data_IF_584288763957
#
_entry.id   IF_584288763957
#
_cell.length_a   1.000
_cell.length_b   1.000
_cell.length_c   1.000
_cell.angle_alpha   90.00
_cell.angle_beta   90.00
_cell.angle_gamma   90.00
#
_symmetry.space_group_name_H-M   'P 1'
#
loop_
_entity.id
_entity.type
_entity.pdbx_description
1 polymer ?
#
# COMPACT_ATOMS: atom_id res chain seq x y z
N UNK A 1 63.83 11.86 -83.34
CA UNK A 1 63.34 12.33 -82.16
C UNK A 1 62.06 12.14 -81.57
N UNK A 2 61.94 11.53 -80.29
CA UNK A 2 62.05 12.47 -78.86
C UNK A 2 61.15 13.82 -79.13
N UNK A 3 60.20 13.87 -78.36
CA UNK A 3 59.13 13.42 -77.23
C UNK A 3 58.18 14.02 -76.98
N UNK A 4 56.90 13.67 -76.60
CA UNK A 4 56.57 13.97 -74.59
C UNK A 4 55.17 13.36 -74.59
N UNK A 5 55.43 12.54 -73.42
CA UNK A 5 54.07 12.32 -72.50
C UNK A 5 53.87 13.48 -72.03
N UNK A 6 51.95 13.44 -72.24
CA UNK A 6 51.48 14.15 -71.24
C UNK A 6 50.21 13.00 -70.86
N UNK A 7 50.41 12.70 -69.71
CA UNK A 7 49.24 11.59 -68.94
C UNK A 7 47.96 12.41 -68.78
N UNK A 8 46.93 12.12 -69.41
CA UNK A 8 45.29 12.41 -68.58
C UNK A 8 44.89 11.25 -66.68
N UNK A 9 45.36 11.74 -66.22
CA UNK A 9 44.98 11.53 -65.21
C UNK A 9 43.24 11.51 -64.90
N UNK A 10 42.66 10.83 -65.55
CA UNK A 10 40.71 10.88 -65.13
C UNK A 10 40.73 10.13 -63.73
N UNK A 11 40.27 11.60 -62.75
CA UNK A 11 39.75 11.04 -61.52
C UNK A 11 37.96 10.15 -61.81
N UNK A 12 37.82 9.07 -60.89
CA UNK A 12 36.91 8.47 -60.86
C UNK A 12 36.45 9.12 -59.58
N UNK A 13 35.14 9.69 -59.25
CA UNK A 13 34.36 10.46 -57.94
C UNK A 13 33.66 8.76 -58.05
N UNK A 14 34.26 8.18 -56.55
CA UNK A 14 33.25 7.51 -56.64
C UNK A 14 32.32 8.29 -55.62
N UNK A 15 31.35 8.57 -55.70
CA UNK A 15 30.27 8.92 -55.27
C UNK A 15 29.31 7.42 -54.20
N UNK A 16 29.79 7.19 -52.98
CA UNK A 16 29.01 6.33 -52.31
C UNK A 16 28.27 7.49 -51.96
N UNK A 17 26.37 7.11 -52.25
CA UNK A 17 25.84 7.48 -51.82
C UNK A 17 25.39 6.53 -50.27
N UNK A 18 25.93 7.20 -48.84
CA UNK A 18 25.29 6.53 -48.31
C UNK A 18 23.83 6.39 -47.66
N UNK A 19 23.64 4.96 -48.12
CA UNK A 19 21.84 4.94 -47.53
C UNK A 19 21.64 4.97 -46.33
N UNK A 20 21.30 6.30 -45.67
CA UNK A 20 20.85 6.58 -44.37
C UNK A 20 19.24 6.11 -44.44
N UNK A 21 19.35 5.00 -43.26
CA UNK A 21 18.10 4.78 -43.17
C UNK A 21 17.10 5.56 -43.02
N UNK A 22 15.93 5.38 -43.68
CA UNK A 22 14.60 6.46 -43.37
C UNK A 22 14.59 6.50 -41.60
N UNK A 23 14.60 8.41 -41.55
CA UNK A 23 14.50 8.96 -40.80
C UNK A 23 13.19 8.31 -39.51
N UNK A 24 13.25 7.81 -38.71
CA UNK A 24 11.79 6.85 -38.19
C UNK A 24 11.48 7.86 -37.76
N UNK A 25 9.74 7.18 -38.25
CA UNK A 25 8.82 8.42 -37.32
C UNK A 25 8.89 8.78 -35.80
N UNK A 26 8.24 9.71 -35.34
CA UNK A 26 8.76 9.57 -33.80
C UNK A 26 8.11 8.77 -33.10
N UNK A 27 9.34 9.02 -31.57
CA UNK A 27 9.08 7.55 -30.89
C UNK A 27 7.69 8.07 -30.52
N UNK A 28 7.05 6.12 -30.33
CA UNK A 28 5.76 6.52 -29.44
C UNK A 28 5.77 6.49 -28.41
N UNK A 29 5.04 7.04 -28.12
CA UNK A 29 4.54 7.37 -26.00
C UNK A 29 3.39 6.70 -25.94
N UNK A 30 2.19 6.89 -26.44
CA UNK A 30 1.01 6.37 -26.17
C UNK A 30 1.00 4.59 -25.58
N UNK A 31 0.26 4.25 -24.23
CA UNK A 31 0.36 3.37 -24.51
C UNK A 31 -0.94 2.81 -24.49
N UNK A 32 -1.45 1.49 -25.33
CA UNK A 32 -2.27 0.69 -26.02
C UNK A 32 -4.01 1.05 -25.07
N UNK A 33 -4.96 1.46 -25.61
CA UNK A 33 -5.95 1.73 -24.87
C UNK A 33 -7.21 0.45 -25.70
N UNK A 34 -7.94 0.20 -24.64
CA UNK A 34 -8.89 -0.78 -25.15
C UNK A 34 -10.06 -0.14 -25.52
N UNK A 35 -10.23 -0.82 -26.63
CA UNK A 35 -11.79 0.17 -27.49
C UNK A 35 -12.89 -0.89 -27.73
N UNK A 36 -12.54 -1.94 -27.68
CA UNK A 36 -13.95 -3.10 -27.16
C UNK A 36 -13.47 -4.21 -26.64
N UNK A 37 -14.71 -4.78 -25.77
CA UNK A 37 -14.83 -6.26 -25.54
C UNK A 37 -15.57 -6.95 -25.85
N UNK A 38 -15.87 -8.59 -25.87
CA UNK A 38 -16.49 -9.47 -26.44
C UNK A 38 -16.27 -10.32 -25.54
N UNK A 39 -17.14 -11.11 -24.81
CA UNK A 39 -18.52 -10.59 -24.57
C UNK A 39 -18.38 -8.79 -24.14
N UNK A 40 -19.54 -8.28 -23.92
CA UNK A 40 -19.44 -6.50 -23.90
C UNK A 40 -19.32 -6.61 -22.16
N UNK A 41 -18.91 -5.49 -22.08
CA UNK A 41 -19.03 -5.71 -20.41
C UNK A 41 -20.64 -5.35 -19.87
N UNK A 42 -20.66 -6.61 -18.32
CA UNK A 42 -21.89 -6.35 -18.00
C UNK A 42 -23.25 -6.94 -18.43
N UNK A 43 -22.81 -7.26 -19.38
CA UNK A 43 -23.53 -8.49 -20.68
C UNK A 43 -23.92 -9.81 -19.17
N UNK A 44 -25.16 -10.21 -19.31
CA UNK A 44 -25.36 -11.74 -18.92
C UNK A 44 -26.06 -12.90 -19.88
N UNK A 45 -25.98 -14.18 -19.77
CA UNK A 45 -27.05 -15.10 -20.51
C UNK A 45 -25.22 -15.24 -21.46
N UNK A 46 -24.48 -15.09 -21.46
CA UNK A 46 -23.31 -15.16 -22.04
C UNK A 46 -22.75 -16.76 -21.93
N UNK A 47 -22.92 -17.38 -23.25
CA UNK A 47 -22.94 -18.68 -24.04
C UNK A 47 -21.73 -19.24 -23.46
N UNK A 48 -21.83 -20.56 -22.31
CA UNK A 48 -20.77 -21.11 -21.47
C UNK A 48 -19.36 -21.46 -22.43
N UNK A 49 -19.66 -21.61 -23.79
CA UNK A 49 -18.34 -22.01 -24.40
C UNK A 49 -18.14 -20.49 -25.43
N UNK A 50 -18.25 -19.39 -24.68
CA UNK A 50 -17.62 -18.41 -25.41
C UNK A 50 -16.45 -17.97 -24.96
N UNK A 51 -15.29 -17.50 -26.14
CA UNK A 51 -13.98 -16.86 -25.56
C UNK A 51 -14.35 -15.65 -25.20
N UNK A 52 -12.93 -15.26 -24.75
CA UNK A 52 -13.06 -13.44 -24.52
C UNK A 52 -12.21 -13.10 -25.53
N UNK A 53 -12.57 -11.35 -26.59
CA UNK A 53 -11.95 -10.95 -27.55
C UNK A 53 -12.13 -9.49 -27.03
N UNK A 54 -10.67 -8.83 -26.85
CA UNK A 54 -10.18 -7.46 -26.35
C UNK A 54 -9.34 -6.60 -27.41
N UNK A 55 -10.00 -5.39 -28.60
CA UNK A 55 -9.42 -4.50 -29.30
C UNK A 55 -8.47 -3.32 -28.64
N UNK A 56 -7.90 -3.31 -28.90
CA UNK A 56 -7.05 -2.39 -28.59
C UNK A 56 -6.91 -1.55 -29.65
N UNK A 57 -6.55 -0.21 -29.40
CA UNK A 57 -6.05 1.09 -30.49
C UNK A 57 -4.86 0.88 -31.18
N UNK A 58 -4.03 -0.35 -30.66
CA UNK A 58 -2.63 -0.39 -31.09
C UNK A 58 -2.30 -1.59 -31.50
N UNK A 59 -1.05 -1.88 -32.07
CA UNK A 59 -0.82 -3.92 -31.91
C UNK A 59 -0.19 -3.98 -30.49
N UNK A 60 -0.30 -5.05 -29.98
CA UNK A 60 0.01 -5.20 -28.78
C UNK A 60 1.15 -6.41 -28.53
N UNK A 61 1.92 -6.11 -27.78
CA UNK A 61 2.90 -7.40 -27.74
C UNK A 61 2.21 -8.64 -26.66
N UNK A 62 1.74 -9.62 -27.06
CA UNK A 62 1.17 -10.93 -26.59
C UNK A 62 2.13 -11.61 -25.44
N UNK A 63 3.34 -11.30 -25.46
CA UNK A 63 4.16 -12.16 -24.39
C UNK A 63 3.66 -11.33 -22.77
N UNK A 64 3.75 -9.77 -23.33
CA UNK A 64 2.98 -8.94 -21.80
C UNK A 64 1.61 -9.26 -21.04
N UNK A 65 1.21 -9.80 -21.90
CA UNK A 65 -0.72 -10.10 -21.51
C UNK A 65 -0.21 -11.66 -20.20
N UNK A 66 0.44 -12.82 -20.70
CA UNK A 66 0.35 -13.68 -19.90
C UNK A 66 0.79 -14.12 -18.34
N UNK A 67 1.76 -13.29 -18.09
CA UNK A 67 1.31 -12.85 -16.61
C UNK A 67 0.52 -11.91 -15.51
N UNK A 68 -0.46 -11.50 -16.47
CA UNK A 68 -0.74 -10.04 -16.00
C UNK A 68 -2.62 -9.94 -16.46
N UNK A 69 -3.27 -11.03 -16.75
CA UNK A 69 -4.70 -11.76 -16.84
C UNK A 69 -4.72 -12.23 -15.72
N UNK A 70 -5.80 -12.24 -15.11
CA UNK A 70 -6.47 -12.15 -13.64
C UNK A 70 -7.88 -13.20 -13.97
N UNK A 71 -8.35 -13.67 -13.54
CA UNK A 71 -9.95 -14.47 -14.14
C UNK A 71 -10.89 -14.65 -12.00
N UNK A 72 -11.55 -14.00 -12.22
CA UNK A 72 -12.82 -14.12 -10.96
C UNK A 72 -13.76 -14.74 -11.00
N UNK A 73 -14.34 -16.30 -11.11
CA UNK A 73 -13.20 -17.38 -10.23
C UNK A 73 -11.74 -17.15 -10.91
N UNK A 74 -11.11 -18.21 -10.49
CA UNK A 74 -9.67 -18.68 -11.63
C UNK A 74 -10.56 -19.48 -12.60
N UNK A 75 -9.90 -19.05 -13.89
CA UNK A 75 -9.82 -19.94 -15.12
C UNK A 75 -9.12 -20.25 -16.03
N UNK A 76 -8.69 -21.21 -16.32
CA UNK A 76 -7.12 -21.76 -16.75
C UNK A 76 -7.84 -21.41 -18.40
N UNK A 77 -6.61 -21.12 -18.93
CA UNK A 77 -6.80 -20.80 -20.64
C UNK A 77 -5.82 -22.16 -20.92
N UNK A 78 -6.39 -22.47 -22.13
CA UNK A 78 -6.18 -23.14 -23.63
C UNK A 78 -5.01 -22.21 -24.13
N UNK A 79 -5.49 -20.73 -24.51
CA UNK A 79 -4.54 -19.63 -25.20
C UNK A 79 -5.21 -18.41 -24.99
N UNK A 80 -3.77 -17.83 -24.97
CA UNK A 80 -3.82 -16.57 -24.43
C UNK A 80 -3.27 -16.32 -25.86
N UNK A 81 -3.47 -15.24 -27.09
CA UNK A 81 -3.30 -14.60 -28.38
C UNK A 81 -3.23 -13.28 -28.42
N UNK A 82 -2.01 -12.99 -29.04
CA UNK A 82 -2.57 -11.42 -29.66
C UNK A 82 -2.20 -11.35 -31.04
N UNK A 83 -2.91 -10.80 -31.76
CA UNK A 83 -3.09 -10.84 -33.71
C UNK A 83 -3.10 -9.38 -33.54
N UNK A 84 -2.16 -8.46 -34.23
CA UNK A 84 -2.44 -7.00 -34.60
C UNK A 84 -3.25 -6.61 -33.33
N UNK A 85 -3.90 -5.84 -33.18
CA UNK A 85 -4.71 -4.88 -32.25
C UNK A 85 -5.62 -6.01 -31.33
N UNK A 86 -5.81 -6.92 -31.86
CA UNK A 86 -6.80 -8.18 -31.10
C UNK A 86 -5.97 -9.12 -30.19
N UNK A 87 -6.44 -9.06 -28.61
CA UNK A 87 -6.01 -9.93 -27.85
C UNK A 87 -7.35 -11.17 -27.55
N UNK A 88 -7.10 -12.82 -27.87
CA UNK A 88 -8.02 -13.33 -27.73
C UNK A 88 -7.73 -14.25 -26.65
N UNK A 89 -8.66 -14.66 -25.53
CA UNK A 89 -8.65 -15.48 -24.48
C UNK A 89 -9.71 -16.53 -24.84
N UNK A 90 -8.90 -17.68 -25.10
CA UNK A 90 -9.36 -19.30 -24.86
C UNK A 90 -9.45 -20.06 -23.51
N UNK A 91 -10.38 -20.01 -22.89
CA UNK A 91 -10.52 -20.96 -21.98
C UNK A 91 -9.87 -22.70 -22.08
N UNK A 92 -9.86 -23.07 -21.17
CA UNK A 92 -9.16 -24.75 -21.53
C UNK A 92 -10.93 -25.63 -21.03
N UNK A 93 -11.67 -25.17 -20.72
CA UNK A 93 -12.47 -25.48 -20.23
C UNK A 93 -13.95 -25.07 -20.29
N UNK A 94 -15.54 -25.19 -20.55
CA UNK A 94 -16.41 -24.04 -20.81
C UNK A 94 -16.87 -23.52 -19.27
N UNK A 95 -16.93 -22.15 -19.50
CA UNK A 95 -17.20 -21.61 -18.03
C UNK A 95 -18.23 -21.85 -17.59
N UNK A 96 -17.67 -21.30 -16.37
CA UNK A 96 -18.60 -21.92 -15.23
C UNK A 96 -20.05 -20.98 -15.16
N UNK A 97 -20.86 -21.84 -14.66
CA UNK A 97 -22.44 -21.25 -14.43
C UNK A 97 -22.31 -19.69 -13.45
N UNK A 98 -21.74 -18.92 -13.48
CA UNK A 98 -21.35 -17.31 -12.92
C UNK A 98 -20.61 -16.40 -13.59
N UNK A 99 -20.94 -15.36 -12.62
CA UNK A 99 -19.87 -14.11 -13.39
C UNK A 99 -18.71 -14.38 -13.34
N UNK A 100 -18.03 -13.87 -14.44
CA UNK A 100 -16.77 -13.79 -14.93
C UNK A 100 -16.42 -12.21 -14.77
N UNK A 101 -15.33 -12.07 -14.05
CA UNK A 101 -14.27 -11.02 -13.67
C UNK A 101 -13.16 -11.13 -14.61
N UNK A 102 -12.79 -10.08 -15.94
CA UNK A 102 -11.51 -10.19 -16.46
C UNK A 102 -10.42 -8.95 -15.55
N UNK A 103 -9.58 -9.10 -15.21
CA UNK A 103 -8.48 -8.49 -14.92
C UNK A 103 -7.06 -8.34 -15.54
N UNK A 104 -6.88 -7.36 -16.01
CA UNK A 104 -5.37 -7.51 -16.96
C UNK A 104 -5.16 -5.97 -16.27
N UNK A 105 -3.44 -6.69 -15.15
CA UNK A 105 -2.69 -6.18 -14.18
C UNK A 105 -2.13 -4.86 -15.13
N UNK A 106 -1.71 -4.04 -14.53
CA UNK A 106 -0.73 -2.88 -15.10
C UNK A 106 0.34 -3.57 -15.49
N UNK A 107 1.12 -2.54 -16.93
CA UNK A 107 2.24 -3.22 -17.34
C UNK A 107 2.24 -4.20 -18.75
N UNK A 108 0.62 -4.11 -19.42
CA UNK A 108 0.66 -4.35 -20.55
C UNK A 108 1.48 -4.18 -21.71
N UNK A 109 1.71 -3.97 -22.74
CA UNK A 109 2.53 -3.17 -23.44
C UNK A 109 2.19 -3.28 -25.11
N UNK A 110 2.21 -2.10 -25.87
CA UNK A 110 2.21 -2.60 -26.96
C UNK A 110 3.70 -3.21 -28.00
N UNK A 111 3.66 -2.78 -29.04
CA UNK A 111 4.45 -3.74 -30.23
C UNK A 111 5.45 -2.18 -30.01
N UNK A 112 5.30 -1.30 -29.44
CA UNK A 112 6.63 -0.27 -29.42
C UNK A 112 7.37 -0.07 -27.88
N UNK A 113 6.65 -1.24 -26.73
CA UNK A 113 6.96 -1.66 -25.63
C UNK A 113 6.77 -0.20 -24.25
N UNK A 114 5.22 0.71 -24.64
CA UNK A 114 5.52 1.09 -23.96
C UNK A 114 3.43 1.05 -22.95
N UNK A 115 4.18 0.80 -21.95
CA UNK A 115 3.63 0.35 -20.86
C UNK A 115 2.75 0.69 -20.33
N UNK A 116 1.33 0.45 -20.15
CA UNK A 116 0.01 0.31 -19.58
C UNK A 116 0.24 0.71 -18.06
N UNK A 117 -0.37 1.89 -17.51
CA UNK A 117 -0.31 2.52 -16.68
C UNK A 117 -1.09 1.75 -15.23
N UNK A 118 -2.49 1.55 -16.30
CA UNK A 118 -3.90 1.21 -15.38
C UNK A 118 -4.11 0.07 -15.83
N UNK A 119 -4.61 -0.71 -14.70
CA UNK A 119 -5.08 -2.03 -15.10
C UNK A 119 -7.01 -1.96 -15.91
N UNK A 120 -6.98 -2.78 -16.47
CA UNK A 120 -8.40 -3.25 -16.93
C UNK A 120 -9.22 -4.21 -16.73
N UNK A 121 -10.65 -3.84 -15.66
CA UNK A 121 -11.35 -4.30 -15.02
C UNK A 121 -12.68 -4.58 -16.21
N UNK A 122 -13.35 -5.55 -16.73
CA UNK A 122 -14.86 -5.77 -16.82
C UNK A 122 -15.51 -6.99 -16.64
N UNK A 123 -16.77 -7.15 -16.27
CA UNK A 123 -17.53 -8.45 -16.01
C UNK A 123 -18.55 -8.56 -17.13
N UNK A 124 -18.70 -10.06 -17.16
CA UNK A 124 -19.68 -10.74 -17.78
C UNK A 124 -20.58 -12.07 -16.87
N UNK A 125 -21.88 -12.55 -17.32
CA UNK A 125 -22.20 -13.23 -16.38
C UNK A 125 -23.03 -14.73 -18.14
N UNK A 126 -22.76 -15.29 -17.31
CA UNK A 126 -23.18 -16.41 -18.42
C UNK A 126 -24.94 -17.00 -17.65
N UNK A 127 -24.84 -17.01 -16.69
CA UNK A 127 -26.15 -16.51 -16.01
C UNK A 127 -27.42 -15.18 -16.31
N UNK A 128 -28.55 -15.05 -16.11
CA UNK A 128 -29.40 -14.37 -16.50
C UNK A 128 -29.14 -12.72 -15.34
N UNK A 129 -28.02 -12.94 -14.54
CA UNK A 129 -27.81 -11.46 -13.39
C UNK A 129 -26.51 -11.72 -13.03
N UNK A 130 -25.89 -10.43 -13.02
CA UNK A 130 -24.84 -9.89 -12.08
C UNK A 130 -25.18 -9.48 -10.23
N UNK A 131 -24.37 -10.39 -9.64
CA UNK A 131 -24.39 -10.27 -7.94
C UNK A 131 -24.46 -8.62 -7.94
N UNK A 132 -25.11 -8.07 -7.03
CA UNK A 132 -25.34 -6.71 -7.00
C UNK A 132 -24.11 -6.16 -5.77
N UNK A 133 -23.84 -7.26 -4.71
CA UNK A 133 -22.90 -6.77 -3.93
C UNK A 133 -21.43 -5.74 -4.21
N UNK A 134 -20.81 -4.66 -3.57
CA UNK A 134 -19.93 -3.90 -3.91
C UNK A 134 -19.30 -3.42 -2.41
N UNK A 135 -18.12 -3.58 -2.33
CA UNK A 135 -17.03 -2.71 -1.65
C UNK A 135 -16.56 -1.82 -2.08
N UNK A 136 -16.60 -0.99 -1.45
CA UNK A 136 -15.87 0.72 -1.50
C UNK A 136 -14.90 1.23 -0.29
N UNK A 137 -14.14 1.70 -0.78
CA UNK A 137 -13.17 2.43 0.00
C UNK A 137 -11.69 3.44 -0.13
N UNK A 138 -10.84 3.95 0.41
CA UNK A 138 -9.80 4.32 0.00
C UNK A 138 -8.41 3.46 0.63
N UNK A 139 -7.51 3.25 -0.26
CA UNK A 139 -6.36 2.77 0.73
C UNK A 139 -5.73 4.26 0.71
N UNK A 140 -4.84 4.56 2.26
CA UNK A 140 -3.87 5.72 2.34
C UNK A 140 -2.63 4.95 2.80
N UNK A 141 -1.41 6.06 2.66
CA UNK A 141 -0.57 5.54 3.15
C UNK A 141 -0.34 6.93 4.23
N UNK A 142 0.02 6.42 5.10
CA UNK A 142 0.61 7.36 6.42
C UNK A 142 -0.65 8.48 6.36
N UNK A 143 -1.91 8.02 6.87
CA UNK A 143 -3.16 8.92 6.57
C UNK A 143 -3.45 10.07 5.37
N UNK A 144 -2.29 9.62 3.85
CA UNK A 144 -2.68 10.14 2.93
C UNK A 144 -3.01 9.64 1.67
N UNK A 145 -3.97 9.65 0.99
CA UNK A 145 -4.61 8.68 -0.23
C UNK A 145 -3.15 8.26 -0.88
N UNK A 146 -3.25 7.18 -1.53
CA UNK A 146 -1.95 6.10 -2.04
C UNK A 146 -2.64 5.30 -2.86
N UNK A 147 -1.86 6.26 -4.27
CA UNK A 147 -2.24 6.05 -5.62
C UNK A 147 -1.71 4.15 -5.60
N UNK A 148 -0.26 3.63 -5.02
CA UNK A 148 0.40 2.37 -5.08
C UNK A 148 -0.77 1.55 -4.26
N UNK A 149 -1.33 1.77 -4.03
CA UNK A 149 -2.76 0.75 -2.82
C UNK A 149 -3.14 -0.07 -3.85
N UNK A 150 -2.64 -1.49 -3.39
CA UNK A 150 -3.32 -2.35 -3.78
C UNK A 150 -4.38 -3.34 -2.28
N UNK A 151 -5.60 -3.09 -3.49
CA UNK A 151 -6.50 -3.95 -2.29
C UNK A 151 -6.66 -5.52 -2.47
N UNK A 152 -6.94 -6.73 -1.55
CA UNK A 152 -6.90 -7.58 -1.83
C UNK A 152 -8.17 -8.34 -0.84
N UNK A 153 -8.47 -9.02 -1.62
CA UNK A 153 -10.57 -9.23 -1.18
C UNK A 153 -10.31 -10.82 -0.90
N UNK A 154 -10.61 -11.24 0.24
CA UNK A 154 -11.09 -12.63 0.57
C UNK A 154 -12.71 -13.06 0.77
N UNK A 155 -12.83 -14.03 0.33
CA UNK A 155 -14.17 -14.69 1.30
C UNK A 155 -13.76 -15.20 2.50
N UNK A 156 -14.06 -14.39 3.83
CA UNK A 156 -14.11 -15.10 4.96
C UNK A 156 -14.70 -16.76 5.00
N UNK A 157 -14.18 -17.90 4.90
CA UNK A 157 -14.23 -18.99 5.34
C UNK A 157 -14.00 -19.33 6.91
N UNK A 158 -14.98 -20.22 7.18
CA UNK A 158 -15.18 -20.78 8.68
C UNK A 158 -13.60 -21.26 9.18
N UNK A 159 -12.88 -21.40 8.23
CA UNK A 159 -11.00 -22.07 9.17
C UNK A 159 -10.16 -20.29 8.59
N UNK A 160 -10.35 -19.70 10.12
CA UNK A 160 -9.55 -18.24 10.25
C UNK A 160 -7.98 -18.94 10.00
N UNK A 161 -7.20 -19.76 9.32
CA UNK A 161 -6.11 -20.30 9.51
C UNK A 161 -5.38 -19.97 8.46
N UNK A 162 -6.32 -20.09 7.36
CA UNK A 162 -5.22 -19.13 5.87
C UNK A 162 -4.80 -17.94 6.03
N UNK A 163 -3.20 -18.01 6.14
CA UNK A 163 -2.55 -16.62 5.76
C UNK A 163 -3.08 -15.64 4.50
N UNK A 164 -4.09 -14.94 5.26
CA UNK A 164 -4.62 -13.46 4.18
C UNK A 164 -4.14 -13.15 3.12
N UNK A 165 -2.76 -13.19 3.40
CA UNK A 165 -1.57 -12.99 2.45
C UNK A 165 -1.43 -13.62 1.62
N UNK A 166 -1.49 -15.04 1.46
CA UNK A 166 -0.85 -15.83 0.84
C UNK A 166 -2.39 -16.57 -0.14
N UNK A 167 -3.68 -16.27 0.07
CA UNK A 167 -4.77 -16.76 -0.67
C UNK A 167 -4.81 -16.70 -2.34
N UNK A 168 -4.49 -18.01 -2.66
CA UNK A 168 -4.21 -17.79 -4.26
C UNK A 168 -5.72 -17.35 -4.97
N UNK A 169 -7.05 -17.80 -4.18
CA UNK A 169 -8.72 -17.07 -4.66
C UNK A 169 -8.48 -14.99 -4.29
N UNK A 170 -8.14 -14.72 -4.05
CA UNK A 170 -8.00 -13.03 -3.39
C UNK A 170 -8.11 -12.56 -5.09
N UNK A 171 -9.42 -11.68 -4.83
CA UNK A 171 -9.72 -10.66 -5.69
C UNK A 171 -8.95 -9.35 -5.29
N UNK A 172 -8.01 -9.03 -6.53
CA UNK A 172 -6.99 -7.93 -6.58
C UNK A 172 -8.08 -6.59 -6.78
N UNK A 173 -7.68 -5.16 -6.56
CA UNK A 173 -8.45 -3.70 -7.03
C UNK A 173 -6.97 -2.83 -6.80
N UNK A 174 -6.70 -2.24 -7.69
CA UNK A 174 -6.01 -1.26 -7.81
C UNK A 174 -6.45 0.33 -7.58
N UNK A 175 -5.47 0.93 -6.15
CA UNK A 175 -5.82 2.61 -6.06
C UNK A 175 -6.02 3.18 -7.17
N UNK A 176 -7.03 4.11 -7.60
CA UNK A 176 -7.08 5.38 -8.59
C UNK A 176 -5.97 6.20 -8.06
N UNK A 177 -6.13 7.31 -8.42
CA UNK A 177 -4.95 8.75 -8.21
C UNK A 177 -5.18 9.20 -6.58
N UNK A 178 -6.31 9.25 -6.07
CA UNK A 178 -7.31 9.54 -5.65
C UNK A 178 -7.48 8.07 -3.91
N UNK A 179 -6.58 7.22 -3.58
CA UNK A 179 -6.21 6.16 -2.98
C UNK A 179 -7.80 4.78 -3.64
N UNK A 180 -9.18 5.80 -3.97
CA UNK A 180 -9.99 4.84 -4.27
C UNK A 180 -9.81 3.61 -4.80
N UNK A 181 -10.56 2.20 -4.19
CA UNK A 181 -10.59 0.75 -4.80
C UNK A 181 -12.15 0.75 -4.78
N UNK A 182 -12.15 -0.34 -5.61
CA UNK A 182 -13.81 -0.74 -5.79
C UNK A 182 -13.27 -2.26 -6.01
N UNK A 183 -14.23 -3.07 -5.46
CA UNK A 183 -14.75 -4.79 -5.84
C UNK A 183 -16.57 -4.66 -5.82
N UNK A 184 -16.54 -5.14 -7.13
CA UNK A 184 -18.33 -5.07 -7.81
C UNK A 184 -18.45 -7.19 -8.08
N UNK A 185 -19.75 -7.34 -8.47
CA UNK A 185 -20.26 -8.47 -8.97
C UNK A 185 -20.06 -9.38 -7.40
N UNK A 186 -20.09 -8.63 -6.38
CA UNK A 186 -20.04 -9.95 -5.35
C UNK A 186 -21.12 -10.63 -4.81
N UNK A 187 -21.43 -11.75 -4.62
CA UNK A 187 -22.37 -12.34 -3.77
C UNK A 187 -22.77 -11.82 -2.47
N UNK A 188 -24.22 -11.59 -2.41
CA UNK A 188 -24.89 -10.36 -1.13
C UNK A 188 -25.46 -11.58 -0.71
N UNK A 189 -25.32 -12.42 -0.37
CA UNK A 189 -26.09 -13.73 0.11
C UNK A 189 -25.75 -14.19 1.72
N UNK A 190 -25.13 -13.08 2.52
CA UNK A 190 -24.40 -13.01 3.81
C UNK A 190 -23.42 -13.47 3.88
N UNK A 191 -22.66 -14.04 2.66
CA UNK A 191 -21.03 -14.31 3.05
C UNK A 191 -20.38 -12.92 3.91
N UNK A 192 -19.15 -13.36 4.48
CA UNK A 192 -18.59 -12.43 4.85
C UNK A 192 -17.40 -12.23 3.98
N UNK A 193 -16.53 -11.45 3.75
CA UNK A 193 -15.62 -10.76 3.15
C UNK A 193 -14.27 -10.37 3.94
N UNK A 194 -13.07 -10.30 3.93
CA UNK A 194 -12.16 -9.56 4.76
C UNK A 194 -11.14 -9.09 3.54
N UNK A 195 -10.75 -7.53 3.70
CA UNK A 195 -10.27 -6.65 3.16
C UNK A 195 -8.67 -6.39 3.73
N UNK A 196 -7.97 -6.40 2.87
CA UNK A 196 -6.36 -5.66 3.40
C UNK A 196 -5.82 -5.16 2.24
N UNK A 197 -5.22 -4.36 2.31
CA UNK A 197 -4.62 -3.64 1.28
C UNK A 197 -2.74 -3.05 1.55
N UNK A 198 -2.00 -2.94 0.63
CA UNK A 198 -0.63 -3.29 0.42
C UNK A 198 0.01 -1.57 -0.19
N UNK A 199 1.11 -1.09 0.24
CA UNK A 199 1.66 -0.11 -0.63
C UNK A 199 2.69 -1.29 -1.84
N UNK A 200 1.95 -1.26 -3.03
CA UNK A 200 2.42 -2.10 -4.28
C UNK A 200 3.50 -0.80 -4.79
N UNK A 201 4.74 -1.32 -4.01
CA UNK A 201 6.11 0.18 -4.13
C UNK A 201 6.74 -0.50 -6.09
N UNK A 202 6.89 -1.78 -6.17
CA UNK A 202 7.62 -2.61 -7.63
C UNK A 202 6.06 -2.55 -8.56
N UNK A 203 5.28 -2.70 -8.29
CA UNK A 203 4.20 -1.97 -9.19
C UNK A 203 3.77 -3.83 -10.06
N UNK A 204 4.36 -4.58 -9.46
CA UNK A 204 3.91 -6.19 -9.89
C UNK A 204 2.59 -6.66 -9.42
N UNK A 205 1.93 -5.48 -8.07
CA UNK A 205 0.76 -5.94 -8.05
C UNK A 205 0.69 -7.00 -6.73
N UNK A 206 1.72 -7.20 -6.22
CA UNK A 206 1.67 -8.88 -5.62
C UNK A 206 2.81 -8.05 -4.21
N UNK A 207 2.22 -8.30 -2.92
CA UNK A 207 2.64 -8.41 -1.74
C UNK A 207 4.09 -9.10 -1.44
N UNK A 208 4.85 -8.15 -1.23
CA UNK A 208 6.57 -8.28 -1.21
C UNK A 208 6.63 -8.44 0.38
N UNK A 209 6.81 -9.87 1.11
CA UNK A 209 6.89 -9.17 2.44
C UNK A 209 8.20 -9.02 3.05
N UNK A 210 8.29 -8.02 4.42
CA UNK A 210 9.40 -7.52 4.69
C UNK A 210 10.19 -6.23 3.22
N UNK A 211 9.42 -6.36 2.09
CA UNK A 211 9.74 -4.89 1.50
C UNK A 211 8.89 -3.92 1.14
N UNK A 212 7.25 -4.52 1.37
CA UNK A 212 5.96 -3.55 1.47
C UNK A 212 5.16 -3.71 2.68
N UNK A 213 4.61 -2.49 2.88
CA UNK A 213 3.90 -2.34 4.27
C UNK A 213 2.41 -3.24 3.70
N UNK A 214 1.58 -3.86 4.38
CA UNK A 214 0.23 -4.10 4.63
C UNK A 214 -0.45 -4.15 5.80
N UNK A 215 -1.92 -3.59 5.51
CA UNK A 215 -2.59 -3.44 6.90
C UNK A 215 -4.60 -4.44 6.13
N UNK A 216 -4.62 -4.72 7.60
CA UNK A 216 -5.66 -5.48 7.30
C UNK A 216 -7.21 -4.32 7.88
N UNK A 217 -8.29 -4.48 7.39
CA UNK A 217 -9.38 -4.02 7.77
C UNK A 217 -9.70 -4.64 8.67
N UNK A 218 -9.74 -4.04 9.82
CA UNK A 218 -10.53 -4.71 11.24
C UNK A 218 -11.82 -5.57 11.50
N UNK A 219 -12.83 -4.99 10.43
CA UNK A 219 -13.84 -5.53 10.70
C UNK A 219 -13.67 -6.31 9.21
N UNK A 220 -14.50 -7.49 9.28
CA UNK A 220 -14.89 -8.45 8.38
C UNK A 220 -16.50 -7.84 7.69
N UNK A 221 -16.35 -7.71 6.55
CA UNK A 221 -17.71 -7.24 5.84
C UNK A 221 -18.71 -7.81 5.47
N UNK A 222 -19.74 -8.01 5.72
CA UNK A 222 -20.40 -8.42 5.73
C UNK A 222 -21.75 -8.19 4.53
N UNK A 223 -21.65 -8.45 3.50
CA UNK A 223 -23.25 -7.97 2.41
C UNK A 223 -24.54 -9.10 1.83
N UNK A 224 -25.47 -8.55 2.36
CA UNK A 224 -26.28 -9.00 2.83
C UNK A 224 -27.42 -8.66 1.27
N UNK A 225 -28.83 -9.31 1.24
CA UNK A 225 -29.70 -9.06 0.16
C UNK A 225 -30.27 -7.66 0.70
N UNK A 226 -30.26 -7.37 1.64
CA UNK A 226 -30.70 -5.76 2.71
C UNK A 226 -29.94 -4.84 2.18
N UNK A 227 -28.62 -5.56 2.56
CA UNK A 227 -27.48 -4.28 2.39
C UNK A 227 -26.20 -4.93 1.36
N UNK A 228 -26.66 -4.14 -0.13
CA UNK A 228 -25.20 -5.07 -0.89
C UNK A 228 -24.46 -4.21 -1.30
N UNK A 229 -24.11 -2.72 -0.24
CA UNK A 229 -23.18 -2.28 -0.43
C UNK A 229 -22.10 -1.94 0.95
N UNK A 230 -21.26 -2.00 1.09
CA UNK A 230 -20.49 -2.03 2.11
C UNK A 230 -19.42 -0.45 1.24
N UNK A 231 -19.33 0.84 2.09
CA UNK A 231 -18.49 2.11 1.50
C UNK A 231 -17.56 2.27 2.63
N UNK A 232 -17.07 3.23 2.86
CA UNK A 232 -15.54 3.40 3.04
C UNK A 232 -14.73 2.71 4.37
N UNK A 233 -14.93 1.35 3.56
CA UNK A 233 -13.62 0.21 4.16
C UNK A 233 -12.27 0.88 3.78
N UNK A 234 -11.89 1.81 4.73
CA UNK A 234 -10.74 2.79 4.36
C UNK A 234 -9.56 1.71 5.54
N UNK A 235 -8.17 1.96 4.58
CA UNK A 235 -6.91 0.95 4.54
C UNK A 235 -6.30 1.92 4.82
N UNK A 236 -5.52 2.27 6.43
CA UNK A 236 -4.54 3.00 6.30
C UNK A 236 -3.11 2.09 6.63
N UNK A 237 -2.59 1.82 5.25
CA UNK A 237 -1.38 1.20 4.87
C UNK A 237 -0.16 2.27 5.73
N UNK A 238 0.94 1.44 6.82
CA UNK A 238 1.78 2.24 7.70
C UNK A 238 3.23 1.12 7.49
N UNK A 239 3.70 1.50 7.91
CA UNK A 239 4.84 0.69 8.17
C UNK A 239 5.07 0.19 9.99
N UNK A 240 4.86 -1.29 10.36
CA UNK A 240 4.33 -1.82 11.31
C UNK A 240 5.12 -0.72 12.52
N UNK A 241 6.90 -0.51 12.39
CA UNK A 241 7.40 0.16 13.31
C UNK A 241 7.91 1.94 12.78
N UNK A 242 6.82 2.13 12.02
CA UNK A 242 6.82 3.70 12.36
C UNK A 242 6.81 4.15 13.27
N UNK A 243 7.55 5.02 13.53
CA UNK A 243 7.75 5.60 15.43
C UNK A 243 6.99 7.14 15.39
N UNK A 244 6.70 6.88 16.08
CA UNK A 244 5.46 8.05 16.57
C UNK A 244 6.06 9.01 17.59
N UNK A 245 5.19 9.30 18.22
CA UNK A 245 5.72 10.90 19.21
C UNK A 245 4.84 11.11 20.78
N UNK A 246 5.25 11.26 21.27
CA UNK A 246 4.55 11.79 22.68
C UNK A 246 4.79 13.25 23.30
N UNK A 247 3.52 13.54 23.17
CA UNK A 247 3.53 15.49 23.78
C UNK A 247 2.95 15.50 25.13
N UNK A 248 3.31 16.26 25.66
CA UNK A 248 2.22 16.69 27.08
C UNK A 248 2.84 17.78 27.84
N UNK A 249 1.81 18.37 28.68
CA UNK A 249 2.37 19.60 29.61
C UNK A 249 2.55 18.73 31.20
N UNK A 250 3.99 19.09 31.82
CA UNK A 250 4.19 18.75 33.00
C UNK A 250 4.40 20.00 33.64
N UNK A 251 3.49 20.27 34.81
CA UNK A 251 3.45 21.27 36.14
C UNK A 251 3.78 21.31 36.97
N UNK A 252 5.13 21.72 37.78
CA UNK A 252 6.33 20.87 38.52
C UNK A 252 5.52 22.47 40.05
N UNK A 253 4.58 21.72 40.97
CA UNK A 253 4.46 22.56 42.33
C UNK A 253 5.20 21.95 43.59
N UNK A 254 6.52 21.57 42.59
CA UNK A 254 7.27 20.86 44.32
C UNK A 254 8.16 21.81 45.26
N UNK A 255 8.75 22.88 44.20
CA UNK A 255 9.27 24.03 44.80
C UNK A 255 10.88 23.83 44.97
N UNK A 256 11.21 22.35 44.47
CA UNK A 256 12.58 21.53 44.43
C UNK A 256 13.10 22.27 43.12
N UNK A 257 14.57 22.45 43.65
CA UNK A 257 15.47 23.11 42.47
C UNK A 257 16.07 21.80 41.83
N UNK A 258 15.75 21.74 40.64
CA UNK A 258 15.86 20.52 39.27
C UNK A 258 15.39 20.84 38.06
N UNK A 259 15.82 19.77 36.71
CA UNK A 259 15.03 19.90 35.77
C UNK A 259 14.01 19.40 35.86
N UNK A 260 12.31 19.78 35.28
CA UNK A 260 11.21 19.11 35.29
C UNK A 260 11.70 18.33 34.06
N UNK A 261 11.06 16.88 34.18
CA UNK A 261 11.64 15.56 32.88
C UNK A 261 10.49 14.48 33.19
N UNK A 262 10.47 14.09 32.27
CA UNK A 262 9.47 13.01 31.55
C UNK A 262 10.60 12.04 31.01
N UNK A 263 9.87 10.55 31.29
CA UNK A 263 10.91 9.56 31.36
C UNK A 263 9.69 8.32 30.93
N UNK A 264 9.71 7.74 29.38
CA UNK A 264 9.31 6.46 28.73
C UNK A 264 10.31 5.40 29.38
N UNK A 265 9.67 4.44 29.59
CA UNK A 265 10.26 3.30 29.67
C UNK A 265 9.70 1.70 29.22
N UNK A 266 9.95 1.17 28.23
CA UNK A 266 9.54 0.35 27.53
C UNK A 266 8.61 -0.90 28.10
N UNK A 267 7.86 -1.30 27.97
CA UNK A 267 7.10 -2.77 28.47
C UNK A 267 7.68 -3.90 27.99
N UNK A 268 7.88 -4.91 28.47
CA UNK A 268 8.45 -5.98 27.54
C UNK A 268 7.50 -6.69 26.54
N UNK A 269 7.74 -7.14 25.59
CA UNK A 269 9.50 -7.44 25.16
C UNK A 269 10.21 -6.17 24.63
N UNK A 270 9.32 -4.61 24.44
CA UNK A 270 10.23 -3.50 24.50
C UNK A 270 10.96 -3.48 25.46
N UNK A 271 12.69 -3.15 25.07
CA UNK A 271 13.42 -2.50 25.97
C UNK A 271 13.69 -0.95 25.57
N UNK A 272 13.60 -0.57 24.82
CA UNK A 272 13.74 1.10 24.54
C UNK A 272 13.17 1.64 25.36
N UNK A 273 14.08 2.75 26.17
CA UNK A 273 14.01 3.97 27.41
C UNK A 273 13.75 5.04 26.55
N UNK A 274 12.82 6.26 26.74
CA UNK A 274 12.82 7.76 26.07
C UNK A 274 12.91 8.47 27.35
N UNK A 275 13.57 9.74 27.41
CA UNK A 275 13.69 10.74 28.08
C UNK A 275 13.67 12.43 27.38
N UNK A 276 12.87 12.99 27.84
CA UNK A 276 12.91 14.77 28.08
C UNK A 276 13.04 15.48 28.86
N UNK A 277 13.43 16.82 28.18
CA UNK A 277 13.25 17.86 29.29
C UNK A 277 12.56 18.58 29.54
N UNK A 278 12.02 19.34 29.93
CA UNK A 278 10.38 19.76 29.86
C UNK A 278 10.58 21.44 29.64
N UNK A 279 10.42 22.10 28.38
CA UNK A 279 11.16 23.36 28.61
C UNK A 279 10.35 24.76 29.32
N UNK A 280 9.96 25.89 29.62
CA UNK A 280 9.98 26.76 30.42
C UNK A 280 8.57 26.79 30.31
N UNK A 281 7.48 26.87 29.51
CA UNK A 281 6.48 26.40 29.58
C UNK A 281 5.91 25.17 30.20
N UNK A 282 6.42 23.84 30.23
CA UNK A 282 6.17 22.95 31.34
C UNK A 282 5.97 21.91 29.72
N UNK A 283 6.24 22.45 28.93
CA UNK A 283 5.56 21.99 27.14
C UNK A 283 6.72 20.32 27.36
N UNK A 284 6.80 19.26 27.07
CA UNK A 284 8.01 18.07 26.50
C UNK A 284 7.29 17.61 24.87
N UNK A 285 8.06 16.81 24.59
CA UNK A 285 7.89 16.44 23.34
C UNK A 285 9.13 14.86 22.80
N UNK A 286 8.75 13.67 23.03
CA UNK A 286 9.72 12.52 23.05
C UNK A 286 9.44 12.30 21.31
N UNK A 287 10.37 12.61 20.03
CA UNK A 287 10.09 11.85 18.84
C UNK A 287 10.53 10.65 19.23
N UNK A 288 10.08 9.83 18.12
CA UNK A 288 10.62 8.43 17.50
C UNK A 288 10.62 7.26 18.39
N UNK A 289 9.35 7.64 19.17
CA UNK A 289 9.06 6.72 20.26
C UNK A 289 8.82 5.42 19.02
N UNK A 290 9.33 4.06 19.76
CA UNK A 290 8.53 3.04 18.73
C UNK A 290 7.08 2.93 19.04
N UNK A 291 6.74 1.93 18.27
CA UNK A 291 5.34 1.47 18.70
C UNK A 291 5.55 0.72 19.84
N UNK A 292 4.47 0.46 20.79
CA UNK A 292 4.39 -0.13 21.68
C UNK A 292 3.75 0.54 23.29
N UNK A 293 3.92 -0.64 24.38
CA UNK A 293 3.23 -0.25 25.52
C UNK A 293 4.71 0.55 26.36
N UNK A 294 4.42 1.45 27.25
CA UNK A 294 5.62 2.49 28.19
C UNK A 294 4.62 2.65 29.49
N UNK A 295 5.80 2.40 30.25
CA UNK A 295 5.11 3.35 31.88
C UNK A 295 5.84 4.47 31.53
N UNK A 296 5.04 5.24 32.40
CA UNK A 296 4.90 6.61 32.30
C UNK A 296 5.75 7.29 33.15
N UNK A 297 7.01 7.77 33.37
CA UNK A 297 7.54 8.82 34.82
C UNK A 297 7.60 10.14 34.71
N UNK A 298 7.06 11.35 35.55
CA UNK A 298 7.48 12.37 35.83
C UNK A 298 8.05 12.45 36.70
N UNK A 299 9.03 13.69 37.00
CA UNK A 299 10.08 13.88 37.96
C UNK A 299 11.38 15.15 38.06
N UNK A 300 11.66 15.54 39.23
CA UNK A 300 12.23 16.89 38.81
C UNK A 300 13.86 15.58 39.20
N UNK A 301 14.33 16.22 37.89
CA UNK A 301 15.68 15.66 38.03
C UNK A 301 16.96 16.63 38.13
N UNK A 302 17.15 15.97 39.67
CA UNK A 302 18.38 16.82 40.71
C UNK A 302 19.33 16.74 40.62
N UNK A 303 19.65 15.56 40.24
CA UNK A 303 21.12 15.51 39.49
C UNK A 303 21.69 15.11 37.96
N UNK A 304 20.54 15.42 37.58
CA UNK A 304 20.69 15.70 35.85
C UNK A 304 20.98 14.50 35.83
N UNK A 305 20.78 13.48 35.55
CA UNK A 305 20.89 11.88 35.13
C UNK A 305 20.12 11.45 34.18
N UNK A 306 19.37 12.00 33.92
CA UNK A 306 18.05 11.29 33.09
C UNK A 306 17.29 10.09 34.14
N UNK A 307 17.91 9.91 35.35
CA UNK A 307 17.02 8.85 35.94
C UNK A 307 15.78 9.23 36.97
N UNK A 308 15.05 8.99 37.83
CA UNK A 308 14.11 8.99 38.84
C UNK A 308 15.14 8.56 39.81
N UNK A 309 15.48 9.08 40.96
CA UNK A 309 16.67 8.41 42.14
C UNK A 309 16.45 9.26 43.34
N UNK A 310 17.28 9.11 43.91
CA UNK A 310 18.02 9.53 45.41
C UNK A 310 19.02 10.82 44.97
N UNK A 311 18.76 12.17 46.28
CA UNK A 311 19.32 13.06 45.90
C UNK A 311 19.90 13.20 47.54
N UNK A 312 21.25 13.72 47.97
CA UNK A 312 21.31 14.39 49.43
C UNK A 312 20.71 15.69 49.73
N UNK A 313 20.15 16.17 51.16
CA UNK A 313 19.52 16.98 50.94
C UNK A 313 20.54 17.96 51.07
N UNK A 314 19.82 19.63 50.40
CA UNK A 314 20.92 20.67 50.39
C UNK A 314 21.64 20.98 51.83
N UNK A 315 20.79 20.83 52.97
CA UNK A 315 21.14 21.06 53.99
C UNK A 315 21.90 19.97 54.81
N UNK A 316 21.82 18.92 54.83
CA UNK A 316 22.34 17.70 55.44
C UNK A 316 22.70 16.72 53.87
N UNK A 317 24.09 16.57 54.00
CA UNK A 317 24.81 15.74 53.06
C UNK A 317 24.83 14.19 53.76
N UNK A 318 24.26 14.00 54.67
CA UNK A 318 23.85 12.21 55.32
C UNK A 318 22.34 11.91 55.43
N UNK A 319 21.65 13.29 54.91
CA UNK A 319 19.81 12.77 54.71
C UNK A 319 19.86 12.51 53.28
N UNK A 320 18.97 11.44 52.90
CA UNK A 320 18.44 10.93 51.47
C UNK A 320 17.32 11.43 51.04
N UNK A 321 17.43 12.40 50.33
CA UNK A 321 15.48 12.54 49.49
C UNK A 321 15.32 12.10 48.02
N UNK A 322 14.30 11.50 47.90
CA UNK A 322 13.68 10.58 47.04
C UNK A 322 13.69 12.54 46.13
N UNK A 323 13.95 11.95 44.58
CA UNK A 323 13.65 13.07 43.71
C UNK A 323 12.21 12.81 43.75
N UNK A 324 10.94 13.88 43.48
CA UNK A 324 9.74 14.32 43.17
C UNK A 324 9.09 14.02 41.95
N UNK A 325 8.50 12.45 42.36
CA UNK A 325 7.85 11.66 41.32
C UNK A 325 6.48 11.52 41.29
N UNK A 326 5.85 11.54 40.14
CA UNK A 326 5.05 10.96 39.61
C UNK A 326 4.46 9.59 38.39
N UNK A 327 4.53 8.21 38.79
CA UNK A 327 4.33 7.51 37.16
C UNK A 327 2.65 7.25 37.32
N UNK A 328 2.77 7.33 36.13
CA UNK A 328 1.01 7.40 35.92
C UNK A 328 0.97 5.06 35.71
N UNK A 329 -0.74 5.17 36.48
CA UNK A 329 -1.06 4.04 36.45
C UNK A 329 -1.23 3.21 35.66
N UNK A 330 -1.59 3.71 34.23
CA UNK A 330 -2.08 2.90 33.30
C UNK A 330 -0.80 2.93 32.56
N UNK A 331 -0.44 2.31 31.59
CA UNK A 331 0.38 1.85 30.56
C UNK A 331 0.08 2.42 29.15
N UNK A 332 0.86 3.51 29.06
CA UNK A 332 0.80 4.77 27.56
C UNK A 332 1.10 3.47 26.45
N UNK A 333 0.02 3.20 25.57
CA UNK A 333 0.32 2.66 24.24
C UNK A 333 0.73 3.52 23.41
N UNK A 334 1.68 3.15 22.48
CA UNK A 334 1.88 4.53 21.04
C UNK A 334 1.90 3.25 19.72
N UNK A 335 0.95 3.54 19.14
CA UNK A 335 0.27 3.37 18.06
C UNK A 335 1.92 3.38 16.87
N UNK A 336 1.50 2.70 15.51
CA UNK A 336 2.79 3.17 14.64
C UNK A 336 2.15 4.97 14.16
N UNK A 337 3.22 5.65 14.17
CA UNK A 337 3.33 7.14 13.31
C UNK A 337 2.40 7.35 14.49
N UNK A 338 1.95 7.34 15.87
CA UNK A 338 0.91 7.96 16.21
C UNK A 338 2.06 9.56 16.89
N UNK A 339 0.69 10.59 17.06
CA UNK A 339 0.73 11.91 17.81
C UNK A 339 0.28 11.49 18.55
N UNK A 340 0.41 11.52 20.14
CA UNK A 340 0.17 10.69 21.30
C UNK A 340 0.44 12.20 22.18
N UNK A 341 -0.76 12.83 22.54
CA UNK A 341 -0.53 13.70 23.42
C UNK A 341 -1.15 13.49 24.61
N UNK A 342 -0.47 13.82 26.00
CA UNK A 342 -1.02 12.76 27.16
C UNK A 342 -1.53 14.42 27.71
N UNK A 343 -2.59 14.25 28.47
CA UNK A 343 -3.43 14.81 29.66
C UNK A 343 -2.12 15.55 30.72
N UNK A 344 -2.28 17.10 30.90
CA UNK A 344 -1.45 17.37 31.87
C UNK A 344 -1.03 16.80 33.32
N UNK A 345 -0.03 16.79 33.56
CA UNK A 345 0.41 15.65 34.29
C UNK A 345 1.28 16.92 35.74
N UNK A 346 1.10 16.77 37.15
CA UNK A 346 1.34 17.61 37.74
C UNK A 346 2.28 16.87 38.87
N UNK A 347 3.61 17.63 39.07
CA UNK A 347 4.69 16.97 39.92
C UNK A 347 4.11 17.98 41.56
N UNK A 348 3.38 16.92 42.39
CA UNK A 348 3.29 17.87 43.92
C UNK A 348 4.31 17.76 44.63
N UNK A 349 4.33 17.92 45.73
CA UNK A 349 5.37 17.59 47.28
C UNK A 349 5.10 15.73 47.39
N UNK A 350 5.66 15.27 48.32
CA UNK A 350 5.22 13.35 48.52
C UNK A 350 4.77 14.66 49.79
N UNK A 351 3.05 13.99 49.86
CA UNK A 351 3.05 14.47 51.29
C UNK A 351 3.71 13.15 52.27
N UNK A 352 4.00 13.77 53.17
CA UNK A 352 4.80 13.17 53.99
C UNK A 352 4.37 11.25 55.09
#
# INVERSE_FOLDING_TARGET
MNRFRWGCLLALFCSCAVIEPPSGGPEDKTAPLISSVIPASDSTGVSRNSSVTIEFSEKIDGESFKSRIKTYPTLEFEKISAKGTVLELIFREQLPETTVCILIQPGFRDNHLVESRKNYRYYFSTTDRIPPGNITGKILFKQSPDSMGVAYLVKAEDDTSRELHSAPEARIAYADPFGNFIFRALPADSSGYRVWAFKDTDGDGKYSFGKEFAMEHPDTIILSPAHTSARNVDINVIDPDEPGSIEGVLNDSTGVEGIPSVRLKGVPPLEDSYYAKVDTLGNYLIYKVKPGAYLFSAFIDVLADSLPGNYNAPDDSSRIILEPLILLPDTINVSPGEKKVISPVTIGRAEE
#
